data_IF_010736013656
#
_entry.id   IF_010736013656
#
_cell.length_a   1.000
_cell.length_b   1.000
_cell.length_c   1.000
_cell.angle_alpha   90.00
_cell.angle_beta   90.00
_cell.angle_gamma   90.00
#
_symmetry.space_group_name_H-M   'P 1'
#
loop_
_entity.id
_entity.type
_entity.pdbx_description
1 polymer ?
#
# COMPACT_ATOMS: atom_id res chain seq x y z
N UNK A 1 6.13 -18.52 -12.64
CA UNK A 1 7.06 -17.71 -13.56
C UNK A 1 6.32 -16.10 -13.79
N UNK A 2 6.87 -15.36 -12.49
CA UNK A 2 6.44 -13.96 -12.08
C UNK A 2 7.34 -12.77 -13.12
N UNK A 3 6.52 -12.58 -14.10
CA UNK A 3 5.88 -10.83 -14.36
C UNK A 3 7.22 -10.43 -15.42
N UNK A 4 6.80 -10.77 -16.81
CA UNK A 4 8.03 -10.02 -17.64
C UNK A 4 7.10 -9.45 -18.48
N UNK A 5 7.33 -8.28 -18.52
CA UNK A 5 6.97 -7.50 -19.47
C UNK A 5 6.04 -6.55 -19.60
N UNK A 6 4.75 -6.88 -19.59
CA UNK A 6 3.33 -6.22 -19.58
C UNK A 6 2.43 -6.85 -18.61
N UNK A 7 2.21 -6.28 -17.69
CA UNK A 7 0.96 -6.55 -17.02
C UNK A 7 -0.07 -6.62 -18.01
N UNK A 8 -0.38 -7.57 -18.35
CA UNK A 8 -1.47 -8.14 -19.58
C UNK A 8 -3.05 -7.82 -18.45
N UNK A 9 -3.34 -7.10 -17.51
CA UNK A 9 -3.85 -7.09 -16.38
C UNK A 9 -5.26 -6.30 -17.28
N UNK A 10 -5.08 -5.65 -18.45
CA UNK A 10 -5.51 -5.29 -19.70
C UNK A 10 -6.78 -6.26 -19.92
N UNK A 11 -6.16 -7.43 -20.89
CA UNK A 11 -6.65 -8.72 -20.98
C UNK A 11 -7.39 -9.58 -20.15
N UNK A 12 -7.20 -9.56 -18.99
CA UNK A 12 -7.61 -10.14 -17.81
C UNK A 12 -9.81 -9.80 -18.02
N UNK A 13 -9.93 -11.13 -17.82
CA UNK A 13 -12.07 -11.03 -17.70
C UNK A 13 -11.80 -10.47 -16.24
N UNK A 14 -13.26 -9.92 -16.06
CA UNK A 14 -13.84 -8.60 -14.66
C UNK A 14 -13.11 -10.08 -13.49
N UNK A 15 -13.63 -11.70 -13.64
CA UNK A 15 -13.19 -12.22 -12.45
C UNK A 15 -12.00 -12.65 -12.47
N UNK A 16 -10.94 -13.48 -13.37
CA UNK A 16 -9.62 -12.97 -13.59
C UNK A 16 -8.62 -11.59 -12.48
N UNK A 17 -9.82 -10.62 -12.94
CA UNK A 17 -8.79 -9.28 -12.67
C UNK A 17 -9.32 -9.36 -11.11
N UNK A 18 -10.70 -9.62 -10.62
CA UNK A 18 -11.08 -9.70 -9.29
C UNK A 18 -10.18 -10.50 -8.43
N UNK A 19 -9.98 -11.76 -9.25
CA UNK A 19 -9.18 -13.01 -8.73
C UNK A 19 -7.84 -12.52 -8.27
N UNK A 20 -6.68 -11.79 -8.84
CA UNK A 20 -5.98 -11.41 -8.74
C UNK A 20 -5.39 -10.32 -7.36
N UNK A 21 -6.33 -9.09 -8.20
CA UNK A 21 -6.00 -8.13 -7.34
C UNK A 21 -6.95 -7.97 -6.01
N UNK A 22 -7.69 -8.47 -6.32
CA UNK A 22 -8.92 -8.62 -4.92
C UNK A 22 -9.73 -7.57 -4.72
N UNK A 23 -10.10 -6.67 -6.34
CA UNK A 23 -11.04 -5.46 -6.44
C UNK A 23 -11.29 -5.95 -7.89
N UNK A 24 -12.87 -5.31 -7.83
CA UNK A 24 -13.81 -4.84 -8.96
C UNK A 24 -12.50 -4.04 -10.21
N UNK A 25 -12.61 -4.10 -11.36
CA UNK A 25 -11.93 -3.36 -12.48
C UNK A 25 -12.69 -2.19 -12.39
N UNK A 26 -13.79 -1.94 -11.93
CA UNK A 26 -14.50 -0.56 -11.77
C UNK A 26 -14.30 0.28 -10.53
N UNK A 27 -13.78 -0.42 -9.14
CA UNK A 27 -13.04 -0.18 -8.14
C UNK A 27 -11.80 0.68 -9.00
N UNK A 28 -10.79 -0.55 -8.82
CA UNK A 28 -9.81 -0.12 -9.95
C UNK A 28 -9.30 1.41 -10.18
N UNK A 29 -10.18 1.95 -11.12
CA UNK A 29 -10.43 2.64 -11.95
C UNK A 29 -10.36 4.08 -11.08
N UNK A 30 -11.10 3.91 -10.27
CA UNK A 30 -11.71 4.87 -9.46
C UNK A 30 -10.45 5.07 -8.39
N UNK A 31 -9.86 3.81 -7.76
CA UNK A 31 -8.81 4.18 -7.31
C UNK A 31 -7.76 4.43 -8.26
N UNK A 32 -6.82 4.59 -9.28
CA UNK A 32 -6.23 5.28 -10.42
C UNK A 32 -6.95 6.65 -10.48
N UNK A 33 -7.81 7.12 -10.47
CA UNK A 33 -8.69 8.42 -10.67
C UNK A 33 -8.10 9.55 -9.44
N UNK A 34 -8.55 8.95 -8.39
CA UNK A 34 -8.28 9.42 -6.80
C UNK A 34 -7.21 9.60 -6.79
N UNK A 35 -5.96 8.91 -7.14
CA UNK A 35 -4.20 9.15 -7.26
C UNK A 35 -4.19 9.99 -8.07
N UNK A 36 -4.77 10.04 -9.04
CA UNK A 36 -4.32 11.88 -10.33
C UNK A 36 -4.69 12.70 -9.82
N UNK A 37 -6.10 12.37 -9.41
CA UNK A 37 -6.79 14.12 -8.59
C UNK A 37 -5.34 14.39 -7.62
N UNK A 38 -5.26 14.08 -6.64
CA UNK A 38 -4.59 14.37 -5.37
C UNK A 38 -2.99 14.12 -6.51
N UNK A 39 -2.69 13.93 -6.87
CA UNK A 39 -1.25 14.12 -7.40
C UNK A 39 -1.34 15.55 -8.24
N UNK A 40 -2.71 15.50 -9.23
CA UNK A 40 -2.66 17.13 -9.80
C UNK A 40 -3.14 18.11 -8.50
N UNK A 41 -3.57 17.85 -7.39
CA UNK A 41 -4.26 18.84 -6.45
C UNK A 41 -3.12 18.89 -6.01
N UNK A 42 -1.83 18.11 -5.30
CA UNK A 42 -0.89 18.74 -4.83
C UNK A 42 0.64 19.34 -5.36
N UNK A 43 0.38 20.03 -6.72
CA UNK A 43 0.68 20.81 -7.02
C UNK A 43 1.74 21.32 -6.48
N UNK A 44 2.95 19.95 -6.15
CA UNK A 44 4.36 20.44 -5.55
C UNK A 44 5.17 21.35 -7.05
N UNK A 45 5.65 22.12 -6.22
CA UNK A 45 6.52 23.27 -7.40
C UNK A 45 7.94 22.31 -7.57
N UNK A 46 7.75 21.36 -7.19
CA UNK A 46 9.06 20.56 -7.92
C UNK A 46 8.67 19.25 -8.05
N UNK A 47 8.46 18.94 -9.54
CA UNK A 47 9.00 17.93 -10.30
C UNK A 47 10.85 17.72 -10.62
N UNK A 48 10.87 17.85 -9.13
CA UNK A 48 12.67 17.89 -8.90
C UNK A 48 12.58 16.59 -8.61
N UNK A 49 13.48 15.32 -9.76
CA UNK A 49 13.66 14.04 -8.87
C UNK A 49 13.28 13.25 -10.39
N UNK A 50 14.32 11.84 -10.18
CA UNK A 50 13.66 11.12 -11.43
C UNK A 50 12.02 10.91 -11.43
N UNK A 51 11.49 10.86 -12.59
CA UNK A 51 10.56 10.06 -12.54
C UNK A 51 10.78 8.84 -12.48
N UNK A 52 9.02 8.59 -11.89
CA UNK A 52 8.97 6.78 -11.35
C UNK A 52 8.74 6.03 -12.42
N UNK A 53 9.32 4.73 -12.15
CA UNK A 53 9.73 3.39 -13.72
C UNK A 53 8.11 2.78 -13.96
N UNK A 54 7.68 3.38 -12.65
CA UNK A 54 5.93 2.83 -13.03
C UNK A 54 4.61 4.22 -13.21
N UNK A 55 4.13 3.78 -14.17
CA UNK A 55 2.20 4.94 -14.41
C UNK A 55 2.14 4.73 -12.92
N UNK A 56 1.08 5.51 -12.95
CA UNK A 56 0.02 5.76 -11.66
C UNK A 56 -0.77 4.12 -11.34
N UNK A 57 -1.08 3.57 -12.51
CA UNK A 57 -1.59 2.56 -12.96
C UNK A 57 -0.86 1.13 -12.61
N UNK A 58 0.16 0.92 -12.91
CA UNK A 58 1.24 0.04 -12.00
C UNK A 58 1.11 0.29 -10.92
N UNK A 59 1.90 1.52 -10.27
CA UNK A 59 2.08 1.82 -9.10
C UNK A 59 0.72 1.14 -7.77
N UNK A 60 -0.89 1.13 -8.63
CA UNK A 60 -1.98 0.89 -7.99
C UNK A 60 -2.41 -0.71 -7.68
N UNK A 61 -1.66 -0.98 -8.88
CA UNK A 61 -1.62 -2.61 -8.83
C UNK A 61 -1.06 -3.09 -8.24
N UNK A 62 0.56 -2.55 -7.92
CA UNK A 62 1.62 -3.31 -6.94
C UNK A 62 1.15 -3.27 -5.39
N UNK A 63 0.56 -2.31 -5.21
CA UNK A 63 -0.13 -2.00 -3.62
C UNK A 63 -1.09 -2.74 -3.94
N UNK A 64 -2.28 -3.44 -4.60
CA UNK A 64 -3.12 -4.34 -4.56
C UNK A 64 -2.33 -5.60 -4.41
N UNK A 65 -1.49 -6.27 -5.17
CA UNK A 65 -0.58 -7.11 -5.34
C UNK A 65 0.14 -7.43 -3.79
N UNK A 66 0.71 -6.10 -3.21
CA UNK A 66 0.88 -6.23 -1.96
C UNK A 66 0.24 -6.65 -0.96
N UNK A 67 -1.17 -5.78 -0.70
CA UNK A 67 -2.44 -6.01 0.17
C UNK A 67 -3.02 -7.11 0.45
N UNK A 68 -2.93 -8.12 -1.49
CA UNK A 68 -3.60 -9.38 -1.36
C UNK A 68 -2.88 -10.42 -0.94
N UNK A 69 -1.31 -10.05 -1.39
CA UNK A 69 -0.76 -11.75 -1.19
C UNK A 69 0.41 -11.19 0.01
N UNK A 70 0.54 -10.23 0.66
CA UNK A 70 1.78 -9.78 1.65
C UNK A 70 2.99 -10.36 1.11
N UNK A 71 2.94 -10.42 -0.43
CA UNK A 71 4.52 -10.53 -0.80
C UNK A 71 5.57 -9.69 -0.37
N UNK A 72 7.03 -10.64 -0.16
CA UNK A 72 7.74 -9.48 0.35
C UNK A 72 8.18 -8.56 -0.14
N UNK A 73 8.43 -6.98 -0.09
CA UNK A 73 9.33 -6.32 -0.81
C UNK A 73 10.22 -6.99 -2.16
N UNK A 74 11.10 -7.51 -1.92
CA UNK A 74 12.52 -8.34 -2.31
C UNK A 74 11.56 -8.68 -3.57
N UNK A 75 10.17 -10.10 -2.95
CA UNK A 75 9.70 -10.84 -4.13
C UNK A 75 9.12 -10.07 -5.36
N UNK A 76 7.99 -9.10 -5.02
CA UNK A 76 7.52 -7.97 -5.93
C UNK A 76 8.53 -7.17 -6.76
N UNK A 77 9.72 -6.58 -6.16
CA UNK A 77 10.63 -6.26 -6.91
C UNK A 77 11.07 -7.02 -7.71
N UNK A 78 11.59 -7.81 -7.42
CA UNK A 78 12.28 -8.81 -8.49
C UNK A 78 11.74 -9.48 -9.42
N UNK A 79 10.34 -9.90 -9.34
CA UNK A 79 9.44 -9.69 -10.74
C UNK A 79 9.40 -8.44 -11.26
N UNK A 80 9.23 -7.30 -11.07
CA UNK A 80 8.87 -6.23 -11.35
C UNK A 80 10.17 -5.12 -12.05
N UNK A 81 11.87 -5.99 -11.74
CA UNK A 81 12.73 -5.42 -11.76
C UNK A 81 12.59 -3.92 -10.92
N UNK A 82 12.42 -4.03 -10.46
CA UNK A 82 12.42 -2.26 -9.33
C UNK A 82 13.07 -2.74 -7.81
N UNK A 83 13.46 -1.71 -7.65
CA UNK A 83 14.27 -2.03 -5.89
C UNK A 83 13.69 -2.01 -4.84
N UNK A 84 13.67 -3.15 -4.13
CA UNK A 84 12.61 -3.18 -2.92
C UNK A 84 12.54 -1.88 -2.33
N UNK A 85 13.14 -0.99 -1.74
CA UNK A 85 12.99 0.10 -1.15
C UNK A 85 12.38 1.17 -2.07
N UNK A 86 12.10 0.88 -3.57
CA UNK A 86 10.97 1.39 -4.42
C UNK A 86 9.76 0.73 -4.18
N UNK A 87 9.77 -0.41 -3.99
CA UNK A 87 8.18 -0.98 -3.89
C UNK A 87 7.51 -0.78 -2.62
N UNK A 88 8.36 -0.48 -1.94
CA UNK A 88 7.89 0.46 -0.11
C UNK A 88 7.60 1.36 0.19
N UNK A 89 8.42 2.17 -1.21
CA UNK A 89 7.88 3.77 -1.55
C UNK A 89 6.75 3.86 -1.90
N UNK A 90 6.16 3.10 -3.12
CA UNK A 90 5.42 3.05 -4.23
C UNK A 90 4.25 2.63 -3.40
N UNK A 91 4.12 1.41 -2.53
CA UNK A 91 3.05 1.13 -1.40
C UNK A 91 2.56 2.51 -0.57
N UNK A 92 3.59 3.15 -0.02
CA UNK A 92 3.10 3.91 1.14
C UNK A 92 2.42 5.32 0.61
N UNK A 93 3.35 5.44 -0.67
CA UNK A 93 2.83 6.73 -1.54
C UNK A 93 1.25 6.46 -1.62
N UNK A 94 1.41 5.53 -2.53
CA UNK A 94 -0.18 4.98 -3.36
C UNK A 94 -1.35 5.13 -1.75
N UNK A 95 -1.21 4.08 -0.59
CA UNK A 95 -1.92 4.15 0.25
C UNK A 95 -2.18 5.29 0.95
N UNK A 96 -1.26 6.63 1.05
CA UNK A 96 -1.39 8.20 1.70
C UNK A 96 -2.19 8.74 0.62
N UNK A 97 -1.92 8.71 -0.83
CA UNK A 97 -2.69 9.18 -2.29
C UNK A 97 -4.42 8.58 -1.83
N UNK A 98 -4.70 7.94 -1.63
CA UNK A 98 -5.89 6.66 -1.36
C UNK A 98 -6.94 7.80 -0.46
N UNK A 99 -5.98 7.50 0.94
CA UNK A 99 -5.99 7.88 2.49
C UNK A 99 -6.54 9.64 2.39
N UNK A 100 -5.90 10.08 1.51
CA UNK A 100 -6.19 11.73 1.11
C UNK A 100 -7.48 11.87 0.40
N UNK A 101 -7.69 11.11 -0.50
CA UNK A 101 -9.26 11.46 -1.38
C UNK A 101 -10.12 11.36 -0.61
N UNK A 102 -10.21 10.58 0.35
CA UNK A 102 -11.35 10.04 0.79
C UNK A 102 -12.32 8.93 0.82
N UNK A 103 -12.24 8.63 -0.98
CA UNK A 103 -13.18 7.96 -1.41
C UNK A 103 -13.45 6.73 -0.89
N UNK A 104 -12.30 6.06 0.04
CA UNK A 104 -12.11 4.78 0.44
C UNK A 104 -11.85 4.34 2.18
N UNK A 105 -12.27 5.72 2.21
CA UNK A 105 -12.80 5.46 4.09
C UNK A 105 -14.11 5.01 4.64
N UNK A 106 -13.74 4.11 5.47
CA UNK A 106 -14.84 3.35 5.96
C UNK A 106 -15.75 4.19 6.55
N UNK A 107 -16.82 4.08 6.59
CA UNK A 107 -17.30 5.12 7.69
C UNK A 107 -17.59 4.36 9.06
N UNK A 108 -17.45 5.46 9.91
CA UNK A 108 -17.26 5.84 11.20
C UNK A 108 -18.03 4.68 12.01
N UNK A 109 -17.54 4.15 13.19
CA UNK A 109 -18.43 3.02 13.60
C UNK A 109 -19.58 2.71 14.19
N UNK A 110 -20.14 4.26 14.42
CA UNK A 110 -21.78 4.57 14.83
C UNK A 110 -22.45 4.52 13.62
N UNK A 111 -22.18 4.18 12.10
CA UNK A 111 -22.68 4.27 10.94
C UNK A 111 -23.23 2.87 10.52
N UNK A 112 -22.41 1.50 11.31
CA UNK A 112 -21.98 0.21 11.24
C UNK A 112 -23.36 -0.46 12.19
N UNK A 113 -24.00 0.62 13.39
CA UNK A 113 -25.57 0.28 14.25
C UNK A 113 -26.42 0.47 13.18
N UNK A 114 -26.37 1.36 12.22
CA UNK A 114 -27.82 1.47 11.28
C UNK A 114 -28.18 0.35 10.76
N UNK A 115 -28.79 -0.53 10.38
CA UNK A 115 -29.03 -1.91 10.33
C UNK A 115 -29.32 -1.96 8.41
N UNK A 116 -29.76 -0.31 7.88
CA UNK A 116 -29.76 -0.21 6.65
C UNK A 116 -28.70 0.11 6.06
N UNK A 117 -27.23 0.35 6.53
CA UNK A 117 -25.99 0.67 5.85
C UNK A 117 -25.11 -0.07 6.26
N UNK A 118 -25.78 -1.87 6.80
CA UNK A 118 -24.37 -2.49 7.04
C UNK A 118 -23.67 -2.97 5.76
N UNK A 119 -22.38 -2.80 5.42
CA UNK A 119 -21.78 -3.39 4.28
C UNK A 119 -21.80 -4.83 3.76
N UNK A 120 -22.41 -5.18 2.70
CA UNK A 120 -23.01 -6.44 2.78
C UNK A 120 -21.22 -7.60 2.90
N UNK A 121 -19.96 -7.17 2.69
CA UNK A 121 -18.75 -7.70 3.17
C UNK A 121 -18.26 -6.43 3.50
N UNK A 122 -17.66 -6.97 5.14
CA UNK A 122 -16.55 -6.01 5.72
C UNK A 122 -15.39 -6.87 5.76
N UNK A 123 -14.14 -6.41 5.16
CA UNK A 123 -12.72 -6.82 5.22
C UNK A 123 -12.30 -6.21 6.17
N UNK A 124 -11.52 -6.67 7.10
CA UNK A 124 -10.76 -6.78 8.64
C UNK A 124 -9.24 -6.45 7.99
N UNK A 125 -8.50 -5.05 8.09
CA UNK A 125 -7.68 -4.83 8.29
C UNK A 125 -6.22 -5.39 9.20
N UNK A 126 -5.30 -6.54 8.23
CA UNK A 126 -4.04 -6.39 8.53
C UNK A 126 -2.85 -5.80 7.94
N UNK A 127 -3.03 -4.17 9.13
CA UNK A 127 -1.77 -3.54 8.57
C UNK A 127 -0.82 -4.12 9.71
N UNK A 128 0.25 -3.44 9.16
CA UNK A 128 1.37 -3.27 9.61
C UNK A 128 1.46 -1.83 9.94
N UNK A 129 0.87 -2.20 11.81
CA UNK A 129 1.29 -0.96 12.59
C UNK A 129 2.65 -0.66 12.98
N UNK A 130 3.01 0.01 12.56
CA UNK A 130 4.91 0.36 12.63
C UNK A 130 4.80 0.05 14.02
N UNK A 131 5.83 -1.16 14.46
CA UNK A 131 6.39 -1.43 15.81
C UNK A 131 6.88 -0.33 16.51
N UNK A 132 6.36 0.18 17.63
CA UNK A 132 6.73 0.95 18.42
C UNK A 132 8.22 0.45 19.08
N UNK A 133 9.23 0.66 18.55
CA UNK A 133 10.65 0.49 18.79
C UNK A 133 10.86 1.46 20.00
N UNK A 134 11.10 0.91 21.08
CA UNK A 134 10.78 1.64 22.60
C UNK A 134 11.95 3.10 21.94
N UNK A 135 11.46 4.40 22.03
CA UNK A 135 11.94 5.53 21.68
C UNK A 135 12.77 6.28 22.74
N UNK A 136 12.89 5.20 23.94
CA UNK A 136 14.27 5.83 25.16
C UNK A 136 14.90 4.76 24.90
N UNK A 137 16.26 5.01 25.21
CA UNK A 137 17.74 4.13 25.56
C UNK A 137 17.05 3.30 26.49
N UNK A 138 17.14 1.92 25.74
CA UNK A 138 17.44 0.85 26.97
C UNK A 138 19.08 0.66 27.54
N UNK A 139 18.70 1.81 28.49
CA UNK A 139 20.17 2.07 29.83
C UNK A 139 19.69 2.13 30.98
N UNK A 140 18.15 2.08 31.07
CA UNK A 140 17.56 1.96 32.28
C UNK A 140 17.65 0.97 32.99
N UNK A 141 17.89 -0.14 32.16
CA UNK A 141 17.29 -1.48 32.45
C UNK A 141 18.69 -2.13 32.40
N UNK A 142 19.97 -2.08 32.02
CA UNK A 142 21.32 -2.51 32.24
C UNK A 142 21.74 -2.45 33.63
N UNK A 143 20.95 -2.71 35.07
CA UNK A 143 21.01 -3.05 36.28
C UNK A 143 22.30 -4.19 36.54
N UNK A 144 23.37 -4.50 35.10
CA UNK A 144 24.74 -5.21 35.45
C UNK A 144 25.79 -4.41 36.00
N UNK A 145 25.86 -4.67 37.02
CA UNK A 145 27.44 -3.98 37.47
C UNK A 145 28.54 -4.02 36.68
N UNK A 146 29.09 -3.11 36.33
CA UNK A 146 30.59 -2.89 35.59
C UNK A 146 31.66 -3.82 36.67
N UNK A 147 31.77 -4.65 36.27
CA UNK A 147 32.73 -5.43 36.81
C UNK A 147 33.75 -5.38 35.71
N UNK A 148 35.21 -5.07 36.34
CA UNK A 148 36.20 -4.84 35.88
C UNK A 148 36.89 -6.06 34.97
N UNK A 149 36.80 -7.22 33.60
CA UNK A 149 37.69 -7.96 33.81
C UNK A 149 39.23 -7.88 34.05
N UNK A 150 39.38 -8.18 35.04
CA UNK A 150 41.12 -8.39 34.94
C UNK A 150 41.54 -9.98 33.94
#
# INVERSE_FOLDING_TARGET
MFISKNMDYQNLSDEQFKRRFGVYKQTYRKMVESVKSVEAESNSASKRGPKPKLSIEEQVLVTLEYWREYRTSFHIGTSGQISESTIGRIVNKTEKMLLQSGNFRLKGKKSLLNQAEIPVVTVMDVTETPMERPQKKQKDFFGGKRGYHT
#
